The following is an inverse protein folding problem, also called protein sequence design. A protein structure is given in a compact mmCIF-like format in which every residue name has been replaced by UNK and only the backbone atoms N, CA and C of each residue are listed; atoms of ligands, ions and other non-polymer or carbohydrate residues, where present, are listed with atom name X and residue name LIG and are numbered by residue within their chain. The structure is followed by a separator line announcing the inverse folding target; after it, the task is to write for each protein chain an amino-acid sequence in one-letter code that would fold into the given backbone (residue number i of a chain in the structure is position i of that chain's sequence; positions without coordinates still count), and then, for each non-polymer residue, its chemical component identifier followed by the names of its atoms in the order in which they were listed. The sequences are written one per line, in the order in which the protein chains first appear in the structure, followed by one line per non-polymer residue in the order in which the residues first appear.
data_IF_400560765174
#
_entry.id   IF_400560765174
#
_cell.length_a   1.000
_cell.length_b   1.000
_cell.length_c   1.000
_cell.angle_alpha   90.00
_cell.angle_beta   90.00
_cell.angle_gamma   90.00
#
_symmetry.space_group_name_H-M   'P 1'
#
loop_
_entity.id
_entity.type
_entity.pdbx_description
1 polymer ?
#
# COMPACT_ATOMS: atom_id res chain seq x y z
N UNK A 1 -24.07 -59.09 36.37
CA UNK A 1 -24.01 -57.60 36.84
C UNK A 1 -22.69 -57.01 36.48
N UNK A 2 -22.74 -56.66 35.12
CA UNK A 2 -23.09 -54.71 35.16
C UNK A 2 -21.57 -54.04 35.04
N UNK A 3 -20.70 -53.62 33.85
CA UNK A 3 -20.32 -52.44 33.39
C UNK A 3 -18.74 -51.92 34.14
N UNK A 4 -17.97 -51.48 33.58
CA UNK A 4 -17.82 -50.98 32.44
C UNK A 4 -16.30 -51.08 32.13
N UNK A 5 -16.14 -51.26 30.50
CA UNK A 5 -14.55 -51.12 29.89
C UNK A 5 -14.39 -49.39 29.68
N UNK A 6 -13.51 -48.79 29.99
CA UNK A 6 -13.48 -47.47 29.36
C UNK A 6 -12.30 -47.51 28.53
N UNK A 7 -12.55 -47.70 27.65
CA UNK A 7 -12.15 -46.98 26.56
C UNK A 7 -11.52 -45.74 26.73
N UNK A 8 -9.68 -45.46 26.66
CA UNK A 8 -9.47 -44.07 26.97
C UNK A 8 -8.56 -44.12 25.61
N UNK A 9 -9.18 -42.93 25.10
CA UNK A 9 -9.08 -42.75 23.56
C UNK A 9 -7.53 -41.56 24.04
N UNK A 10 -6.51 -41.84 23.95
CA UNK A 10 -5.46 -41.15 24.04
C UNK A 10 -5.61 -39.91 22.88
N UNK A 11 -5.79 -39.02 23.36
CA UNK A 11 -5.08 -38.06 21.74
C UNK A 11 -3.84 -37.66 22.29
N UNK A 12 -3.09 -38.18 20.91
CA UNK A 12 -1.92 -37.89 20.09
C UNK A 12 -1.95 -36.04 20.33
N UNK A 13 -1.50 -35.36 21.30
CA UNK A 13 -1.20 -33.69 21.35
C UNK A 13 0.05 -33.99 20.37
N UNK A 14 0.06 -33.46 19.21
CA UNK A 14 1.49 -33.42 18.42
C UNK A 14 1.52 -31.84 19.37
N UNK A 15 2.92 -31.69 19.40
CA UNK A 15 3.58 -30.12 19.90
C UNK A 15 3.79 -29.96 18.51
N UNK A 16 2.61 -28.38 18.80
CA UNK A 16 3.06 -27.28 17.29
C UNK A 16 4.47 -26.29 17.89
N UNK A 17 5.30 -26.99 17.09
CA UNK A 17 6.53 -26.29 17.20
C UNK A 17 6.16 -24.83 16.40
N UNK A 18 6.03 -23.61 17.05
CA UNK A 18 6.08 -22.40 16.95
C UNK A 18 7.12 -22.15 16.51
N UNK A 19 8.01 -21.86 15.15
CA UNK A 19 9.65 -21.26 14.79
C UNK A 19 9.89 -19.74 15.62
N UNK A 20 10.33 -19.56 16.71
CA UNK A 20 10.84 -18.91 17.28
C UNK A 20 11.73 -17.90 16.17
N UNK A 21 11.45 -16.57 16.26
CA UNK A 21 12.80 -15.65 15.31
C UNK A 21 14.07 -15.52 15.59
N UNK A 22 14.92 -16.55 15.00
CA UNK A 22 15.94 -16.60 14.89
C UNK A 22 16.96 -15.79 15.34
N UNK A 23 17.14 -15.37 16.82
CA UNK A 23 17.94 -13.69 17.29
C UNK A 23 18.95 -13.73 16.72
N UNK A 24 19.45 -12.79 16.03
CA UNK A 24 21.03 -12.58 15.45
C UNK A 24 22.04 -13.19 15.71
N UNK A 25 22.19 -14.91 15.25
CA UNK A 25 23.60 -15.06 15.14
C UNK A 25 24.79 -13.93 14.57
N UNK A 26 25.45 -13.43 15.43
CA UNK A 26 26.58 -12.60 14.49
C UNK A 26 26.96 -13.65 13.48
N UNK A 27 27.07 -13.00 12.57
CA UNK A 27 26.99 -13.59 11.36
C UNK A 27 28.63 -13.37 10.84
N UNK A 28 29.41 -14.15 11.46
CA UNK A 28 30.71 -14.65 11.08
C UNK A 28 30.99 -15.15 9.52
N UNK A 29 30.76 -13.46 8.84
CA UNK A 29 31.49 -13.93 7.65
C UNK A 29 32.86 -15.15 7.27
N UNK A 30 33.24 -15.56 6.51
CA UNK A 30 34.18 -15.92 5.96
C UNK A 30 35.23 -15.27 5.92
N UNK A 31 36.84 -15.52 6.44
CA UNK A 31 37.84 -14.58 6.13
C UNK A 31 38.60 -14.99 5.22
N UNK A 32 39.63 -14.01 4.02
CA UNK A 32 40.41 -14.64 3.37
C UNK A 32 41.27 -15.63 3.76
N UNK A 33 41.74 -15.41 4.99
CA UNK A 33 42.47 -16.60 5.41
C UNK A 33 41.61 -18.02 5.66
N UNK A 34 40.27 -17.88 5.67
CA UNK A 34 39.83 -19.14 5.79
C UNK A 34 40.07 -19.91 4.14
N UNK A 35 39.36 -18.66 3.05
CA UNK A 35 39.39 -19.48 1.87
C UNK A 35 40.64 -19.99 1.94
N UNK A 36 42.04 -19.03 2.12
CA UNK A 36 43.45 -19.57 1.48
C UNK A 36 43.19 -21.43 2.20
N UNK A 37 43.17 -21.08 3.36
CA UNK A 37 43.20 -22.54 4.05
C UNK A 37 42.51 -24.02 3.18
N UNK A 38 41.24 -23.38 2.54
CA UNK A 38 40.53 -24.04 2.18
C UNK A 38 41.14 -24.67 0.88
N UNK A 39 41.76 -23.70 0.00
CA UNK A 39 42.06 -24.04 -1.21
C UNK A 39 42.71 -25.21 -1.51
N UNK A 40 44.01 -25.64 -0.96
CA UNK A 40 44.14 -27.03 -0.18
C UNK A 40 43.93 -28.13 -0.46
N UNK A 41 42.45 -28.39 -0.27
CA UNK A 41 41.88 -29.52 -0.48
C UNK A 41 40.27 -29.55 -0.75
N UNK A 42 39.98 -30.63 -1.61
CA UNK A 42 38.88 -30.03 -2.40
C UNK A 42 37.42 -30.33 -1.19
N UNK A 43 37.22 -30.79 -0.88
CA UNK A 43 35.86 -30.70 0.09
C UNK A 43 36.22 -29.48 1.52
N UNK A 44 37.26 -29.04 1.51
CA UNK A 44 37.27 -27.62 2.21
C UNK A 44 36.94 -26.71 1.27
N UNK A 45 37.55 -26.56 0.24
CA UNK A 45 36.85 -25.92 -0.62
C UNK A 45 35.83 -25.80 -1.00
N UNK A 46 34.86 -27.10 -0.68
CA UNK A 46 33.74 -26.87 -1.49
C UNK A 46 32.75 -26.65 -0.09
N UNK A 47 33.12 -26.70 0.93
CA UNK A 47 32.48 -26.38 2.45
C UNK A 47 32.48 -25.03 2.58
N UNK A 48 33.70 -24.28 2.80
CA UNK A 48 33.60 -22.95 2.67
C UNK A 48 32.97 -22.56 1.69
N UNK A 49 33.00 -22.96 0.20
CA UNK A 49 31.85 -22.06 -1.01
C UNK A 49 30.82 -21.90 -0.51
N UNK A 50 30.23 -23.55 0.41
CA UNK A 50 28.83 -23.53 0.96
C UNK A 50 28.79 -22.17 1.98
N UNK A 51 29.84 -22.04 2.67
CA UNK A 51 29.37 -21.05 3.71
C UNK A 51 29.23 -19.50 2.83
N UNK A 52 30.31 -19.35 1.93
CA UNK A 52 30.40 -18.03 1.54
C UNK A 52 28.70 -17.78 0.86
N UNK A 53 28.51 -18.91 -0.14
CA UNK A 53 27.42 -18.85 -0.43
C UNK A 53 25.83 -18.47 0.57
N UNK A 54 26.36 -19.35 1.63
CA UNK A 54 24.95 -18.98 2.71
C UNK A 54 25.00 -17.30 3.28
N UNK A 55 26.62 -17.04 3.40
CA UNK A 55 26.47 -15.59 3.82
C UNK A 55 25.40 -14.63 2.97
N UNK A 56 26.16 -15.03 1.66
CA UNK A 56 25.71 -13.93 0.26
C UNK A 56 24.22 -13.88 0.44
N UNK A 57 23.19 -15.34 0.28
CA UNK A 57 22.08 -15.15 0.67
C UNK A 57 21.66 -14.52 1.52
N UNK A 58 22.21 -14.72 3.00
CA UNK A 58 21.52 -14.07 4.32
C UNK A 58 21.88 -12.36 4.24
N UNK A 59 22.34 -11.86 3.33
CA UNK A 59 23.08 -10.49 3.27
C UNK A 59 21.75 -9.89 2.20
N UNK A 60 21.66 -10.88 1.20
CA UNK A 60 20.57 -10.48 0.44
C UNK A 60 19.40 -10.34 0.70
N UNK A 61 18.93 -11.47 1.40
CA UNK A 61 17.45 -11.36 2.33
C UNK A 61 17.38 -10.74 3.63
N UNK A 62 18.79 -10.27 4.16
CA UNK A 62 18.34 -9.11 5.04
C UNK A 62 18.33 -7.57 4.56
N UNK A 63 18.95 -7.26 3.62
CA UNK A 63 18.81 -6.19 2.75
C UNK A 63 17.44 -5.81 1.65
N UNK A 64 16.49 -7.20 1.18
CA UNK A 64 15.60 -7.30 0.59
C UNK A 64 14.28 -6.82 1.93
N UNK A 65 14.58 -7.25 2.90
CA UNK A 65 13.43 -7.65 4.15
C UNK A 65 13.76 -6.16 4.35
N UNK A 66 14.79 -5.56 4.58
CA UNK A 66 14.66 -3.62 5.32
C UNK A 66 13.91 -3.41 3.99
N UNK A 67 14.82 -3.44 2.76
CA UNK A 67 13.61 -2.84 1.42
C UNK A 67 12.56 -2.87 1.69
N UNK A 68 12.00 -4.05 1.86
CA UNK A 68 10.78 -4.45 1.93
C UNK A 68 9.90 -3.54 2.87
N UNK A 69 10.34 -3.15 4.31
CA UNK A 69 9.67 -2.43 5.28
C UNK A 69 9.66 -0.98 5.06
N UNK A 70 11.03 -0.84 4.25
CA UNK A 70 10.80 0.69 3.93
C UNK A 70 9.29 0.98 2.59
N UNK A 71 9.09 -0.13 2.36
CA UNK A 71 8.21 0.45 1.22
C UNK A 71 6.51 0.56 2.48
N UNK A 72 6.36 -0.90 2.74
CA UNK A 72 5.16 -1.07 3.59
C UNK A 72 4.89 0.50 4.82
N UNK A 73 6.10 0.85 4.97
CA UNK A 73 5.97 2.37 5.41
C UNK A 73 5.99 3.41 4.96
N UNK A 74 6.48 3.72 3.78
CA UNK A 74 6.26 4.44 2.70
C UNK A 74 4.52 4.45 2.38
N UNK A 75 4.22 3.62 2.13
CA UNK A 75 2.46 3.15 1.94
C UNK A 75 1.69 3.93 3.16
N UNK A 76 1.97 2.93 3.90
CA UNK A 76 1.34 3.50 5.36
C UNK A 76 1.48 5.45 5.65
N UNK A 77 2.57 5.61 5.46
CA UNK A 77 2.85 7.63 5.49
C UNK A 77 1.60 8.07 4.20
N UNK A 78 1.86 7.53 3.07
CA UNK A 78 0.56 8.37 1.59
C UNK A 78 -0.83 8.05 2.06
N UNK A 79 -0.77 6.80 2.79
CA UNK A 79 -2.35 6.66 3.07
C UNK A 79 -2.66 7.29 4.29
N UNK A 80 -1.88 7.99 5.14
CA UNK A 80 -2.28 9.04 6.41
C UNK A 80 -2.06 9.95 5.99
N UNK A 81 -1.24 10.52 4.81
CA UNK A 81 -1.37 11.70 4.34
C UNK A 81 -2.85 11.79 3.38
N UNK A 82 -3.14 11.37 2.39
CA UNK A 82 -4.56 11.26 2.16
C UNK A 82 -5.41 11.03 3.09
N UNK A 83 -5.74 10.37 3.94
CA UNK A 83 -6.81 9.95 5.12
C UNK A 83 -6.38 12.08 5.85
N UNK A 84 -5.48 12.14 6.15
CA UNK A 84 -5.53 13.97 6.63
C UNK A 84 -5.75 14.60 5.82
N UNK A 85 -5.94 14.67 4.89
CA UNK A 85 -6.19 15.54 2.79
C UNK A 85 -7.61 15.84 3.47
N UNK A 86 -8.29 14.65 3.13
CA UNK A 86 -9.64 14.16 3.72
C UNK A 86 -10.26 15.16 4.71
N UNK A 87 -9.80 14.89 5.73
CA UNK A 87 -10.32 15.26 6.97
C UNK A 87 -10.23 16.89 7.29
N UNK A 88 -8.74 17.09 6.69
CA UNK A 88 -8.62 18.32 6.29
C UNK A 88 -9.80 19.56 5.49
N UNK A 89 -10.03 18.47 4.41
CA UNK A 89 -11.37 19.52 3.59
C UNK A 89 -12.94 19.05 4.48
N UNK A 90 -13.04 18.16 5.08
CA UNK A 90 -14.00 17.62 5.84
C UNK A 90 -14.44 19.00 6.74
N UNK A 91 -13.32 19.13 7.81
CA UNK A 91 -12.79 20.01 9.22
C UNK A 91 -13.59 21.67 8.10
N UNK A 92 -12.77 22.01 7.37
CA UNK A 92 -12.76 23.41 6.43
C UNK A 92 -14.28 23.11 5.93
N UNK A 93 -15.06 22.57 5.34
CA UNK A 93 -16.38 22.44 5.05
C UNK A 93 -17.05 22.55 6.65
N UNK A 94 -16.91 21.93 7.37
CA UNK A 94 -18.06 22.08 8.38
C UNK A 94 -17.54 23.48 9.02
N UNK A 95 -16.58 24.02 9.27
CA UNK A 95 -16.02 25.15 10.10
C UNK A 95 -17.03 26.22 9.16
N UNK A 96 -16.76 26.62 7.87
CA UNK A 96 -17.41 27.44 7.19
C UNK A 96 -18.78 27.13 7.59
N UNK A 97 -19.41 26.25 7.04
CA UNK A 97 -20.86 26.08 7.35
C UNK A 97 -21.19 26.33 8.99
N UNK A 98 -20.51 26.29 9.65
CA UNK A 98 -20.77 26.53 10.90
C UNK A 98 -20.81 28.40 11.57
N UNK A 99 -19.77 28.95 10.57
CA UNK A 99 -19.74 30.29 10.65
C UNK A 99 -20.66 30.73 9.98
N UNK A 100 -21.12 30.30 8.91
CA UNK A 100 -22.76 30.60 7.99
C UNK A 100 -23.89 30.75 9.04
N UNK A 101 -23.92 29.54 9.92
CA UNK A 101 -25.28 29.28 10.53
C UNK A 101 -25.31 30.22 11.33
N UNK A 102 -23.93 30.75 12.19
CA UNK A 102 -23.71 31.34 13.46
C UNK A 102 -24.50 32.68 12.94
N UNK A 103 -23.93 33.34 11.88
CA UNK A 103 -24.26 34.60 11.26
C UNK A 103 -26.07 34.46 10.81
N UNK A 104 -26.30 33.28 10.40
CA UNK A 104 -27.68 33.17 10.43
C UNK A 104 -28.91 33.27 11.88
N UNK A 105 -28.07 32.33 12.99
CA UNK A 105 -28.77 32.70 14.13
C UNK A 105 -28.37 34.06 14.97
N UNK A 106 -27.44 34.86 14.44
CA UNK A 106 -27.18 36.46 14.97
C UNK A 106 -28.33 37.05 14.40
N UNK A 107 -28.48 36.66 12.89
CA UNK A 107 -29.51 37.84 12.64
C UNK A 107 -30.89 37.41 12.79
N UNK A 108 -31.50 35.71 13.04
CA UNK A 108 -33.12 35.52 13.53
C UNK A 108 -32.80 36.13 15.10
N UNK A 109 -31.89 36.36 15.89
CA UNK A 109 -32.19 36.93 17.24
C UNK A 109 -32.36 38.47 17.12
N UNK A 110 -31.52 38.77 16.42
CA UNK A 110 -31.46 40.40 16.08
C UNK A 110 -32.91 40.81 16.14
N UNK A 111 -33.44 39.82 14.84
CA UNK A 111 -35.00 40.68 14.14
C UNK A 111 -36.11 39.84 15.46
N UNK A 112 -35.87 38.78 16.46
CA UNK A 112 -36.35 38.41 16.96
C UNK A 112 -36.42 39.96 18.26
N UNK A 113 -35.14 40.21 18.67
CA UNK A 113 -35.03 41.25 19.37
C UNK A 113 -35.35 42.74 19.17
N UNK A 114 -35.17 43.09 18.11
CA UNK A 114 -36.16 44.13 17.48
C UNK A 114 -37.46 44.35 17.59
N UNK A 115 -38.32 42.92 17.17
CA UNK A 115 -39.97 42.62 17.07
C UNK A 115 -40.29 42.74 18.98
N UNK A 116 -39.59 42.17 19.47
CA UNK A 116 -39.56 42.11 21.27
C UNK A 116 -39.26 43.80 21.74
N UNK A 117 -38.21 44.75 20.81
CA UNK A 117 -38.23 45.66 21.65
C UNK A 117 -39.44 46.88 20.98
N UNK A 118 -40.69 46.67 19.68
CA UNK A 118 -41.49 47.04 19.08
C UNK A 118 -42.56 46.78 20.29
N UNK A 119 -42.92 45.39 20.47
CA UNK A 119 -43.90 45.16 21.34
C UNK A 119 -43.50 45.94 22.69
N UNK A 120 -42.40 46.45 23.06
CA UNK A 120 -42.29 46.99 24.21
C UNK A 120 -42.17 48.19 24.69
N UNK A 121 -41.84 48.63 23.06
CA UNK A 121 -42.21 50.68 23.22
C UNK A 121 -43.58 51.00 22.73
N UNK A 122 -44.15 50.10 21.93
CA UNK A 122 -45.20 50.26 21.16
C UNK A 122 -46.46 49.92 22.65
N UNK A 123 -46.59 48.82 23.81
CA UNK A 123 -47.04 49.36 25.07
C UNK A 123 -48.56 49.04 24.77
N UNK A 124 -48.94 48.40 23.84
CA UNK A 124 -50.12 48.88 22.98
C UNK A 124 -51.54 47.67 23.82
N UNK A 125 -51.30 46.94 24.62
CA UNK A 125 -52.01 46.07 25.04
C UNK A 125 -53.17 47.18 25.88
N UNK A 126 -52.91 48.06 26.23
CA UNK A 126 -54.02 48.81 26.79
C UNK A 126 -54.77 49.87 25.10
N UNK A 127 -54.13 50.05 24.52
CA UNK A 127 -54.42 51.13 23.28
C UNK A 127 -55.31 50.40 22.44
N UNK A 128 -54.52 48.93 21.74
CA UNK A 128 -55.55 48.13 20.99
C UNK A 128 -56.35 47.83 21.81
N UNK A 129 -56.79 46.96 23.29
CA UNK A 129 -57.71 46.64 23.95
C UNK A 129 -58.51 47.83 24.12
N UNK A 130 -58.10 49.00 24.59
CA UNK A 130 -59.14 49.97 24.50
C UNK A 130 -59.59 50.09 22.93
N UNK A 131 -59.53 50.53 21.60
CA UNK A 131 -59.84 50.47 20.47
C UNK A 131 -60.47 49.49 20.24
N UNK A 132 -60.12 48.10 20.79
CA UNK A 132 -60.85 46.98 20.36
C UNK A 132 -62.39 46.87 21.13
N UNK A 133 -62.32 48.00 22.02
CA UNK A 133 -63.34 47.63 23.74
C UNK A 133 -64.81 49.17 22.57
N UNK A 134 -64.11 50.14 22.14
CA UNK A 134 -64.81 51.26 21.84
C UNK A 134 -65.56 50.84 19.75
N UNK A 135 -64.64 50.19 19.26
CA UNK A 135 -65.56 49.84 17.88
C UNK A 135 -66.62 49.37 18.02
N UNK A 136 -67.23 50.29 17.40
CA UNK A 136 -68.78 49.80 17.00
C UNK A 136 -69.62 49.35 15.63
N UNK A 137 -68.69 48.88 15.19
CA UNK A 137 -68.80 48.10 13.49
C UNK A 137 -68.32 46.92 13.65
N UNK A 138 -69.00 45.66 13.50
CA UNK A 138 -68.59 44.60 13.44
C UNK A 138 -67.47 43.70 12.91
N UNK A 139 -67.25 44.48 11.21
CA UNK A 139 -66.60 44.15 10.28
C UNK A 139 -64.99 44.64 10.85
N UNK A 140 -64.94 45.74 11.31
CA UNK A 140 -63.73 46.23 11.68
C UNK A 140 -63.16 45.46 13.26
N UNK A 141 -63.71 45.15 13.59
CA UNK A 141 -63.64 44.34 14.88
C UNK A 141 -63.16 42.97 14.09
N UNK A 142 -63.44 42.07 13.40
CA UNK A 142 -63.05 41.26 12.33
C UNK A 142 -61.69 41.47 12.13
N UNK A 143 -61.38 42.39 11.37
CA UNK A 143 -60.26 42.79 10.71
C UNK A 143 -59.24 42.93 11.34
N UNK A 144 -59.53 43.84 12.98
CA UNK A 144 -58.48 43.77 13.91
C UNK A 144 -58.04 42.82 14.80
N UNK A 145 -59.05 41.93 14.77
CA UNK A 145 -58.83 40.43 15.54
C UNK A 145 -57.69 39.50 14.49
N UNK A 146 -57.80 39.61 13.58
CA UNK A 146 -57.26 38.84 11.97
C UNK A 146 -55.90 39.46 11.98
N UNK A 147 -55.63 40.37 12.25
CA UNK A 147 -54.41 41.63 12.11
C UNK A 147 -53.80 40.98 13.50
N UNK A 148 -54.37 40.94 14.89
CA UNK A 148 -53.71 40.21 15.96
C UNK A 148 -52.99 39.16 15.74
N UNK A 149 -54.01 38.16 14.79
CA UNK A 149 -53.86 36.34 14.73
C UNK A 149 -52.76 36.26 14.32
N UNK A 150 -52.64 37.41 13.09
CA UNK A 150 -51.84 37.19 12.55
C UNK A 150 -50.12 37.61 12.59
N UNK A 151 -50.41 38.70 13.37
CA UNK A 151 -49.05 39.34 14.29
C UNK A 151 -48.98 38.60 15.39
N UNK A 152 -49.67 37.59 15.76
CA UNK A 152 -49.14 36.12 16.98
C UNK A 152 -48.06 34.89 16.17
N UNK A 153 -49.16 34.86 14.83
CA UNK A 153 -48.29 33.58 14.49
C UNK A 153 -47.15 34.30 13.59
N UNK A 154 -46.89 35.35 13.13
CA UNK A 154 -45.75 35.83 12.78
C UNK A 154 -44.81 36.19 13.88
N UNK A 155 -45.16 36.03 14.93
CA UNK A 155 -44.53 36.29 16.39
C UNK A 155 -43.97 34.95 16.78
N UNK A 156 -44.54 33.69 16.66
CA UNK A 156 -44.28 32.89 17.46
C UNK A 156 -43.29 31.96 16.05
N UNK A 157 -43.70 32.37 14.86
CA UNK A 157 -42.88 32.05 13.62
C UNK A 157 -41.65 32.34 13.78
N UNK A 158 -41.38 33.89 14.20
CA UNK A 158 -39.87 35.02 14.52
C UNK A 158 -38.88 33.89 15.70
N UNK A 159 -39.82 34.09 16.22
CA UNK A 159 -39.11 33.20 17.82
C UNK A 159 -38.74 31.86 17.27
N UNK A 160 -39.44 31.04 17.03
CA UNK A 160 -39.29 29.69 16.48
C UNK A 160 -38.20 29.56 15.74
N UNK A 161 -38.26 30.36 14.65
CA UNK A 161 -36.65 30.37 13.41
C UNK A 161 -35.66 30.91 13.96
N UNK A 162 -35.61 31.92 15.02
CA UNK A 162 -34.59 32.08 15.99
C UNK A 162 -33.87 31.03 16.84
N UNK A 163 -34.83 30.05 17.49
CA UNK A 163 -34.53 29.20 18.13
C UNK A 163 -34.17 27.82 17.07
N UNK A 164 -34.45 28.06 16.08
CA UNK A 164 -33.87 26.74 15.50
C UNK A 164 -32.18 27.13 14.71
N UNK A 165 -32.26 28.53 14.21
CA UNK A 165 -30.81 29.11 13.74
C UNK A 165 -30.20 28.89 15.01
N UNK A 166 -30.36 29.08 15.68
CA UNK A 166 -29.04 28.88 17.08
C UNK A 166 -28.66 27.02 17.31
N UNK A 167 -30.12 26.20 17.26
CA UNK A 167 -29.78 24.94 17.69
C UNK A 167 -29.18 24.37 16.76
N UNK A 168 -29.13 24.89 15.10
CA UNK A 168 -28.23 24.62 13.71
C UNK A 168 -26.91 24.67 14.20
N UNK A 169 -26.86 26.35 14.24
CA UNK A 169 -25.37 26.49 14.63
C UNK A 169 -24.44 26.08 15.57
N UNK A 170 -25.60 25.79 16.99
CA UNK A 170 -24.58 24.75 18.03
C UNK A 170 -24.35 23.57 17.97
N UNK A 171 -24.95 22.87 17.01
CA UNK A 171 -24.92 21.36 16.31
C UNK A 171 -23.62 21.64 14.80
N UNK A 172 -23.79 22.14 14.31
CA UNK A 172 -22.77 22.57 13.46
C UNK A 172 -21.44 22.94 13.91
N UNK A 173 -21.17 24.00 14.82
CA UNK A 173 -19.88 24.10 15.71
C UNK A 173 -19.82 22.67 16.28
N UNK A 174 -20.14 22.50 17.46
CA UNK A 174 -19.90 20.74 17.65
C UNK A 174 -19.56 19.86 16.68
N UNK A 175 -19.84 20.19 15.58
CA UNK A 175 -19.37 19.16 14.30
C UNK A 175 -17.76 19.15 14.12
N UNK A 176 -17.92 20.82 13.75
CA UNK A 176 -16.57 21.42 13.17
C UNK A 176 -15.51 21.06 14.73
N UNK A 177 -15.41 21.07 15.25
CA UNK A 177 -15.21 20.81 16.71
C UNK A 177 -14.96 19.37 16.68
N UNK A 178 -15.78 18.39 16.47
CA UNK A 178 -15.03 16.99 16.40
C UNK A 178 -14.29 16.66 14.98
N UNK A 179 -14.37 17.31 13.96
CA UNK A 179 -13.91 17.17 12.82
C UNK A 179 -12.60 17.69 12.69
N UNK A 180 -12.16 18.92 13.83
CA UNK A 180 -10.98 19.79 13.68
C UNK A 180 -9.99 18.77 14.80
N UNK A 181 -10.35 17.69 16.25
CA UNK A 181 -9.75 17.18 16.56
C UNK A 181 -9.76 16.09 16.25
N UNK A 182 -10.57 15.34 15.20
CA UNK A 182 -10.14 14.19 14.05
C UNK A 182 -8.86 14.35 13.18
N UNK A 183 -8.72 15.74 12.65
CA UNK A 183 -8.32 16.00 11.55
C UNK A 183 -6.40 16.40 12.49
N UNK A 184 -6.40 17.10 13.64
CA UNK A 184 -5.52 16.84 14.63
C UNK A 184 -4.75 15.64 14.89
N UNK A 185 -5.49 14.67 15.01
CA UNK A 185 -5.49 13.15 15.61
C UNK A 185 -4.74 12.37 14.39
N UNK A 186 -5.47 12.59 13.32
CA UNK A 186 -4.69 12.47 11.46
C UNK A 186 -3.37 12.73 11.13
N UNK A 187 -3.19 14.16 11.74
CA UNK A 187 -1.85 15.21 11.12
C UNK A 187 -0.82 14.46 12.15
N UNK A 188 -0.95 14.24 13.56
CA UNK A 188 -0.07 13.79 14.26
C UNK A 188 0.17 12.15 13.88
N UNK A 189 -1.01 11.34 13.37
CA UNK A 189 -0.62 10.21 12.80
C UNK A 189 0.60 10.14 11.41
N UNK A 190 -0.08 11.02 10.92
CA UNK A 190 0.59 11.30 9.20
C UNK A 190 1.97 11.65 9.21
N UNK A 191 2.41 12.60 10.58
CA UNK A 191 3.81 12.79 11.18
C UNK A 191 4.47 11.49 11.50
N UNK A 192 3.99 10.60 12.58
CA UNK A 192 4.81 9.64 12.85
C UNK A 192 5.04 8.20 12.11
N UNK A 193 4.06 8.18 10.73
CA UNK A 193 4.10 7.53 9.85
C UNK A 193 5.00 7.88 8.56
N UNK A 194 5.15 8.81 8.61
CA UNK A 194 6.30 9.74 7.61
C UNK A 194 7.41 9.55 8.32
N UNK A 195 7.70 9.58 9.57
CA UNK A 195 9.01 9.46 10.29
C UNK A 195 9.47 8.21 10.50
N UNK A 196 8.39 7.01 9.96
CA UNK A 196 8.28 5.81 10.62
C UNK A 196 8.86 5.26 9.11
N UNK A 197 8.41 5.59 7.78
CA UNK A 197 8.63 5.86 6.67
C UNK A 197 10.46 6.01 6.40
N UNK A 198 10.71 7.07 6.73
CA UNK A 198 12.27 8.06 7.12
C UNK A 198 12.92 7.10 7.47
N UNK A 199 12.90 6.59 8.17
CA UNK A 199 13.88 5.74 9.30
C UNK A 199 13.85 4.38 8.81
N UNK A 200 12.90 3.69 8.34
CA UNK A 200 12.87 2.48 7.24
C UNK A 200 13.57 2.74 5.97
N UNK A 201 13.53 3.88 5.24
CA UNK A 201 14.08 3.94 4.11
C UNK A 201 15.64 4.31 4.27
N UNK A 202 16.24 5.21 5.55
CA UNK A 202 17.51 5.04 5.83
C UNK A 202 18.12 4.05 6.68
N UNK A 203 17.36 3.19 7.15
CA UNK A 203 17.83 1.46 7.09
C UNK A 203 18.16 0.58 5.94
N UNK A 204 17.16 0.83 5.01
CA UNK A 204 17.00 -0.17 3.85
C UNK A 204 18.00 0.52 3.03
N UNK A 205 18.39 1.68 2.89
CA UNK A 205 19.93 2.36 2.43
C UNK A 205 21.09 1.72 3.11
N UNK A 206 21.12 1.88 3.92
CA UNK A 206 21.92 1.27 4.96
C UNK A 206 22.72 -0.04 4.66
N UNK A 207 21.49 -1.27 4.94
CA UNK A 207 21.33 -2.05 4.24
C UNK A 207 22.16 -2.70 2.82
N UNK A 208 21.61 -1.60 2.10
CA UNK A 208 21.95 -1.88 0.46
C UNK A 208 23.46 -1.57 0.46
N UNK A 209 24.14 -0.47 1.29
CA UNK A 209 25.14 -0.01 1.10
C UNK A 209 26.39 -1.02 1.50
N UNK A 210 25.54 -2.07 2.76
CA UNK A 210 26.55 -2.81 3.39
C UNK A 210 26.32 -4.12 2.48
N UNK A 211 25.22 -4.53 1.83
CA UNK A 211 25.23 -5.67 0.90
C UNK A 211 25.98 -5.21 0.07
N UNK A 212 26.42 -4.07 -0.69
CA UNK A 212 27.47 -4.13 -2.14
C UNK A 212 28.39 -4.08 -1.81
N UNK A 213 28.84 -3.60 -0.52
CA UNK A 213 30.51 -3.81 0.10
C UNK A 213 30.75 -5.03 0.52
N UNK A 214 29.69 -6.01 0.82
CA UNK A 214 30.15 -7.49 1.69
C UNK A 214 30.25 -8.69 0.21
N UNK A 215 29.23 -8.34 -0.33
CA UNK A 215 28.74 -8.89 -1.72
C UNK A 215 30.26 -9.35 -2.88
N UNK A 216 30.67 -8.11 -3.19
CA UNK A 216 31.98 -8.12 -3.68
C UNK A 216 33.02 -8.84 -3.36
N UNK A 217 33.03 -8.42 -2.02
CA UNK A 217 34.29 -9.74 -1.66
C UNK A 217 33.65 -11.21 -1.36
N UNK A 218 32.61 -11.39 -1.11
CA UNK A 218 32.14 -12.91 -0.96
C UNK A 218 32.26 -13.25 -2.45
N UNK A 219 31.82 -12.46 -2.97
CA UNK A 219 31.82 -13.25 -4.95
C UNK A 219 33.63 -13.68 -5.18
N UNK A 220 34.33 -12.41 -4.44
CA UNK A 220 35.64 -12.70 -5.07
C UNK A 220 36.16 -13.79 -4.27
N UNK A 221 35.86 -14.47 -2.94
CA UNK A 221 36.17 -15.47 -2.13
C UNK A 221 35.81 -16.86 -2.46
N UNK A 222 34.27 -16.50 -3.59
CA UNK A 222 33.77 -17.85 -3.95
C UNK A 222 34.85 -17.75 -5.41
N UNK A 223 35.06 -17.19 -6.52
CA UNK A 223 35.57 -17.05 -7.55
C UNK A 223 37.57 -17.17 -6.97
N UNK A 224 37.52 -17.06 -6.22
CA UNK A 224 39.05 -17.60 -5.48
C UNK A 224 38.85 -19.09 -5.56
N UNK A 225 37.94 -19.62 -4.59
CA UNK A 225 37.61 -20.96 -4.06
C UNK A 225 37.10 -22.02 -5.17
N UNK A 226 36.64 -21.60 -6.66
CA UNK A 226 36.03 -22.31 -7.84
C UNK A 226 37.05 -21.99 -8.99
N UNK A 227 37.79 -21.16 -9.10
CA UNK A 227 38.63 -21.03 -9.63
C UNK A 227 38.29 -20.46 -10.99
N UNK A 228 37.57 -19.53 -10.76
CA UNK A 228 36.18 -18.34 -11.69
C UNK A 228 36.57 -17.00 -11.84
N UNK A 229 35.65 -16.40 -11.98
CA UNK A 229 35.42 -15.09 -11.89
C UNK A 229 34.18 -14.31 -10.67
N UNK A 230 34.68 -13.30 -10.16
CA UNK A 230 33.44 -12.74 -9.89
C UNK A 230 32.07 -13.00 -9.98
N UNK A 231 31.95 -12.16 -11.80
CA UNK A 231 30.78 -11.70 -12.29
C UNK A 231 30.20 -13.21 -12.89
N UNK A 232 31.10 -14.79 -12.89
CA UNK A 232 30.62 -15.48 -13.40
C UNK A 232 29.89 -16.51 -11.87
N UNK A 233 30.43 -16.05 -10.84
CA UNK A 233 29.65 -17.24 -9.71
C UNK A 233 28.70 -15.72 -9.39
N UNK A 234 28.80 -14.48 -9.66
CA UNK A 234 27.41 -13.75 -9.50
C UNK A 234 26.05 -14.33 -10.42
N UNK A 235 26.32 -13.92 -11.69
CA UNK A 235 25.37 -14.81 -12.66
C UNK A 235 24.79 -16.22 -12.52
N UNK A 236 26.04 -17.07 -12.48
CA UNK A 236 25.60 -18.41 -11.96
C UNK A 236 24.64 -18.32 -10.53
N UNK A 237 24.80 -17.53 -9.80
CA UNK A 237 24.08 -17.50 -8.56
C UNK A 237 22.40 -16.83 -8.46
N UNK A 238 22.33 -16.08 -9.06
CA UNK A 238 21.40 -15.35 -9.95
C UNK A 238 20.81 -16.02 -10.38
N UNK A 239 20.89 -16.81 -11.69
CA UNK A 239 20.59 -17.79 -12.30
C UNK A 239 19.80 -18.87 -10.94
N UNK A 240 20.46 -19.69 -10.23
CA UNK A 240 19.99 -20.54 -9.45
C UNK A 240 19.02 -19.90 -8.45
N UNK A 241 19.10 -19.19 -8.14
CA UNK A 241 17.91 -18.30 -7.36
C UNK A 241 16.67 -17.99 -8.06
N UNK A 242 16.92 -17.14 -9.60
CA UNK A 242 15.89 -17.13 -10.07
C UNK A 242 15.21 -18.68 -10.60
N UNK A 243 15.49 -19.69 -11.31
CA UNK A 243 14.89 -20.77 -11.49
C UNK A 243 14.43 -21.45 -10.57
N UNK A 244 14.57 -21.03 -8.81
CA UNK A 244 13.90 -21.72 -7.91
C UNK A 244 12.70 -21.08 -7.77
N UNK A 245 12.72 -19.45 -7.43
CA UNK A 245 12.15 -18.56 -8.09
C UNK A 245 10.45 -19.39 -8.68
N UNK A 246 11.68 -19.78 -9.97
CA UNK A 246 10.37 -20.12 -10.98
C UNK A 246 9.61 -21.52 -10.70
N UNK A 247 10.23 -22.38 -10.22
CA UNK A 247 10.29 -23.41 -9.72
C UNK A 247 9.04 -23.70 -8.78
N UNK A 248 9.34 -22.67 -7.64
CA UNK A 248 8.48 -22.40 -6.61
C UNK A 248 7.46 -21.70 -7.34
N UNK A 249 7.40 -20.68 -7.99
CA UNK A 249 5.62 -20.62 -8.80
C UNK A 249 4.86 -21.43 -9.26
N UNK A 250 5.72 -22.41 -10.14
CA UNK A 250 5.06 -23.76 -10.77
C UNK A 250 4.30 -24.52 -9.33
N UNK A 251 4.52 -24.78 -8.82
CA UNK A 251 4.58 -25.75 -7.49
C UNK A 251 3.72 -24.97 -6.58
N UNK A 252 3.47 -23.39 -6.61
CA UNK A 252 2.34 -22.93 -6.06
C UNK A 252 0.72 -22.70 -6.80
N UNK A 253 1.01 -22.82 -8.35
CA UNK A 253 0.34 -23.04 -9.09
C UNK A 253 -0.51 -24.27 -9.09
N UNK A 254 0.32 -25.25 -9.33
CA UNK A 254 -0.14 -26.66 -9.28
C UNK A 254 -0.91 -26.74 -8.35
N UNK A 255 -0.67 -26.28 -6.77
CA UNK A 255 -1.40 -26.50 -5.59
C UNK A 255 -2.24 -25.93 -5.60
N UNK A 256 -2.30 -24.43 -5.88
CA UNK A 256 -3.41 -23.53 -6.03
C UNK A 256 -4.78 -24.20 -7.26
N UNK A 257 -4.46 -24.53 -8.39
CA UNK A 257 -4.93 -25.78 -9.11
C UNK A 257 -5.49 -26.70 -8.74
N UNK A 258 -4.55 -27.39 -7.61
CA UNK A 258 -5.34 -28.97 -7.00
C UNK A 258 -6.07 -28.37 -6.05
N UNK A 259 -5.97 -27.27 -5.54
CA UNK A 259 -7.26 -26.97 -4.51
C UNK A 259 -8.23 -26.32 -5.16
N UNK A 260 -8.23 -25.95 -6.15
CA UNK A 260 -9.42 -25.52 -6.88
C UNK A 260 -10.20 -26.21 -7.57
N UNK A 261 -9.50 -27.38 -8.03
CA UNK A 261 -10.19 -28.83 -8.41
C UNK A 261 -10.75 -29.45 -6.86
N UNK A 262 -9.92 -29.39 -5.93
CA UNK A 262 -11.10 -30.06 -5.09
C UNK A 262 -12.31 -29.37 -4.51
N UNK A 263 -12.30 -27.79 -4.35
CA UNK A 263 -12.87 -27.15 -3.89
C UNK A 263 -14.47 -27.48 -5.68
N UNK A 264 -14.10 -27.27 -6.69
CA UNK A 264 -15.21 -27.69 -7.52
C UNK A 264 -15.79 -29.27 -7.24
N UNK A 265 -14.62 -29.98 -6.90
CA UNK A 265 -15.18 -31.33 -6.60
C UNK A 265 -16.09 -31.77 -4.96
N UNK A 266 -15.67 -30.52 -4.31
CA UNK A 266 -16.43 -30.45 -3.14
C UNK A 266 -17.97 -30.33 -3.04
N UNK A 267 -17.84 -29.11 -4.16
CA UNK A 267 -19.03 -28.46 -5.12
C UNK A 267 -20.13 -29.16 -5.89
N UNK A 268 -19.95 -30.27 -6.06
CA UNK A 268 -20.34 -31.40 -6.99
C UNK A 268 -21.11 -32.04 -6.38
N UNK A 269 -21.14 -32.20 -4.85
CA UNK A 269 -22.04 -33.02 -4.28
C UNK A 269 -23.38 -32.74 -3.98
N UNK A 270 -24.41 -32.86 -3.56
CA UNK A 270 -25.99 -31.88 -4.05
C UNK A 270 -25.88 -31.72 -2.35
N UNK A 271 -25.37 -30.53 -2.15
CA UNK A 271 -25.36 -29.76 -1.01
C UNK A 271 -26.16 -28.23 -1.40
N UNK A 272 -27.01 -27.95 -1.77
CA UNK A 272 -27.48 -26.54 -1.86
C UNK A 272 -27.28 -25.35 -0.98
N UNK A 273 -26.10 -24.41 -0.96
CA UNK A 273 -26.12 -23.57 -0.56
C UNK A 273 -25.11 -22.28 -1.01
N UNK A 274 -25.54 -21.64 -1.63
CA UNK A 274 -24.81 -20.54 -2.61
C UNK A 274 -24.19 -19.87 -1.43
N UNK A 275 -23.17 -19.25 -0.84
CA UNK A 275 -22.61 -18.36 -0.10
C UNK A 275 -21.58 -17.38 -1.42
N UNK A 276 -22.04 -16.55 -1.80
CA UNK A 276 -20.74 -15.20 -2.22
C UNK A 276 -20.16 -15.12 -1.16
N UNK A 277 -18.54 -15.27 -2.24
CA UNK A 277 -17.66 -14.76 -1.07
C UNK A 277 -17.78 -13.35 -1.91
N UNK A 278 -17.74 -12.28 -0.92
CA UNK A 278 -17.45 -10.80 -1.10
C UNK A 278 -15.40 -10.62 -1.23
N UNK A 279 -15.24 -10.91 -1.84
CA UNK A 279 -13.72 -10.73 -2.13
C UNK A 279 -13.27 -9.01 -1.44
N UNK A 280 -13.33 -9.10 -0.10
CA UNK A 280 -12.66 -7.61 0.20
C UNK A 280 -11.46 -6.89 -0.29
N UNK A 281 -11.33 -6.33 -1.29
CA UNK A 281 -9.87 -5.51 -2.25
C UNK A 281 -9.37 -5.07 -1.17
N UNK A 282 -8.21 -5.56 -0.06
CA UNK A 282 -6.95 -4.78 0.64
C UNK A 282 -6.66 -3.70 -0.64
N UNK A 283 -6.83 -2.74 -0.05
CA UNK A 283 -6.07 -1.61 -0.82
C UNK A 283 -4.66 -2.15 -1.07
N UNK A 284 -4.50 -1.78 -2.09
CA UNK A 284 -2.82 -2.40 -2.24
C UNK A 284 -2.61 -1.33 -2.73
N UNK A 285 -1.74 -0.87 -1.91
CA UNK A 285 -0.69 0.57 -1.08
C UNK A 285 0.78 -0.05 -2.60
N UNK A 286 0.97 0.83 -3.38
CA UNK A 286 1.72 0.47 -4.15
C UNK A 286 3.19 0.94 -3.90
N UNK A 287 4.32 0.78 -4.43
CA UNK A 287 5.64 1.10 -4.51
C UNK A 287 5.18 2.25 -4.37
N UNK A 288 5.83 3.58 -3.91
CA UNK A 288 6.65 4.84 -3.85
C UNK A 288 7.53 4.88 -5.33
N UNK A 289 7.12 5.86 -6.14
CA UNK A 289 8.18 5.71 -6.79
C UNK A 289 9.22 6.59 -7.20
N UNK A 290 9.40 7.56 -6.29
CA UNK A 290 10.06 8.81 -5.81
C UNK A 290 12.09 7.80 -5.62
N UNK A 291 12.80 8.96 -6.02
CA UNK A 291 13.89 8.54 -6.14
C UNK A 291 14.73 7.22 -7.34
N UNK A 292 13.94 7.26 -8.38
CA UNK A 292 14.27 6.51 -9.71
C UNK A 292 15.02 7.02 -10.20
N UNK A 293 16.19 7.48 -10.93
CA UNK A 293 16.75 8.02 -12.11
C UNK A 293 16.27 7.58 -13.60
N UNK A 294 15.66 7.78 -14.48
CA UNK A 294 14.62 7.36 -15.74
C UNK A 294 15.67 7.52 -16.52
N UNK A 295 16.64 6.41 -17.34
CA UNK A 295 17.34 6.85 -18.35
C UNK A 295 17.11 5.76 -19.02
N UNK A 296 16.41 5.86 -19.98
CA UNK A 296 16.06 4.26 -20.81
C UNK A 296 16.91 4.18 -22.11
N UNK A 297 17.45 4.93 -22.23
CA UNK A 297 19.43 4.99 -23.19
C UNK A 297 20.34 4.13 -22.19
N UNK A 298 20.79 4.81 -21.02
CA UNK A 298 21.81 4.21 -20.14
C UNK A 298 21.33 2.79 -19.85
N UNK A 299 19.54 2.77 -19.81
CA UNK A 299 19.71 1.31 -19.27
C UNK A 299 19.17 -0.05 -20.73
N UNK A 300 19.25 0.69 -21.63
CA UNK A 300 19.71 -0.10 -22.67
C UNK A 300 21.19 -0.17 -23.18
N UNK A 301 22.19 0.51 -23.11
CA UNK A 301 23.33 0.28 -23.62
C UNK A 301 23.77 -0.80 -22.21
N UNK A 302 22.91 -0.50 -21.12
CA UNK A 302 23.58 -1.62 -20.07
C UNK A 302 22.87 -2.96 -20.35
N UNK A 303 22.00 -3.12 -21.02
CA UNK A 303 21.57 -4.20 -21.72
C UNK A 303 22.24 -5.05 -22.63
N UNK A 304 22.80 -4.07 -23.35
CA UNK A 304 23.31 -4.47 -24.57
C UNK A 304 24.80 -5.05 -23.63
N UNK A 305 25.69 -4.54 -22.84
CA UNK A 305 26.89 -5.33 -22.36
C UNK A 305 26.37 -6.31 -21.88
N UNK A 306 25.17 -6.48 -20.93
CA UNK A 306 25.00 -7.79 -20.41
C UNK A 306 24.51 -9.29 -20.66
N UNK A 307 24.07 -8.84 -22.36
CA UNK A 307 23.47 -10.23 -22.55
C UNK A 307 24.34 -10.98 -23.10
N UNK A 308 25.78 -10.70 -23.51
CA UNK A 308 26.19 -11.50 -24.23
C UNK A 308 26.95 -12.75 -23.15
N UNK A 309 26.79 -12.32 -21.66
CA UNK A 309 27.05 -13.15 -20.63
C UNK A 309 25.91 -14.77 -20.95
N UNK A 310 24.98 -14.31 -21.48
CA UNK A 310 23.67 -15.44 -21.81
C UNK A 310 23.93 -15.70 -23.13
N UNK A 311 25.27 -15.74 -23.66
CA UNK A 311 26.01 -16.45 -25.19
C UNK A 311 24.71 -15.68 -26.00
N UNK A 312 23.99 -14.79 -25.98
CA UNK A 312 23.19 -14.27 -26.90
C UNK A 312 23.93 -12.73 -27.53
N UNK A 313 23.58 -12.63 -28.84
CA UNK A 313 23.91 -11.37 -29.56
C UNK A 313 23.34 -10.39 -30.27
N UNK A 314 23.71 -9.69 -31.47
CA UNK A 314 22.48 -8.74 -31.57
C UNK A 314 21.10 -8.99 -31.78
N UNK A 315 21.05 -10.15 -32.75
CA UNK A 315 19.70 -10.51 -33.20
C UNK A 315 18.80 -10.76 -31.58
N UNK A 316 19.54 -11.20 -30.89
CA UNK A 316 18.62 -11.33 -29.64
C UNK A 316 18.96 -9.88 -28.87
N UNK A 317 19.33 -9.06 -29.24
CA UNK A 317 19.53 -7.74 -28.27
C UNK A 317 17.34 -6.76 -29.18
N UNK A 318 17.93 -6.82 -30.22
CA UNK A 318 16.50 -6.44 -31.16
C UNK A 318 15.05 -6.69 -30.54
N UNK A 319 14.86 -7.65 -30.44
CA UNK A 319 13.91 -8.75 -30.28
C UNK A 319 13.98 -7.73 -28.27
N UNK A 320 14.68 -7.85 -27.28
CA UNK A 320 14.77 -7.91 -26.20
C UNK A 320 14.21 -5.94 -26.14
N UNK A 321 14.66 -5.13 -26.75
CA UNK A 321 14.57 -3.60 -27.32
C UNK A 321 13.32 -3.65 -27.44
N UNK A 322 12.47 -4.83 -28.26
CA UNK A 322 10.88 -4.52 -28.77
C UNK A 322 9.95 -4.93 -27.37
N UNK A 323 10.26 -6.03 -26.65
CA UNK A 323 9.80 -6.75 -25.39
C UNK A 323 9.87 -5.53 -24.30
N UNK A 324 10.90 -5.13 -24.03
CA UNK A 324 10.80 -4.26 -22.95
C UNK A 324 10.41 -3.02 -22.89
N UNK A 325 10.24 -2.42 -24.38
CA UNK A 325 9.86 -1.14 -24.87
C UNK A 325 8.22 -1.33 -24.67
N UNK A 326 7.77 -2.25 -24.99
CA UNK A 326 6.49 -2.78 -25.00
C UNK A 326 5.91 -2.77 -23.18
N UNK A 327 6.41 -3.63 -22.46
CA UNK A 327 6.60 -3.79 -21.14
C UNK A 327 6.54 -2.12 -20.20
N UNK A 328 7.62 -1.77 -20.69
CA UNK A 328 7.89 -0.25 -19.66
C UNK A 328 8.08 0.73 -20.31
N UNK A 329 8.16 0.71 -21.61
CA UNK A 329 9.21 1.80 -22.58
C UNK A 329 10.43 2.18 -21.53
N UNK A 330 11.17 0.99 -21.15
CA UNK A 330 12.70 0.48 -20.52
C UNK A 330 13.03 1.60 -19.31
N UNK A 331 11.88 2.26 -18.69
CA UNK A 331 11.38 2.73 -17.55
C UNK A 331 11.70 1.86 -16.34
N UNK A 332 12.61 2.69 -15.66
CA UNK A 332 12.96 1.67 -14.28
C UNK A 332 11.36 1.63 -13.23
N UNK A 333 11.11 2.77 -13.09
CA UNK A 333 10.23 3.71 -12.17
C UNK A 333 8.14 3.20 -12.87
N UNK A 334 8.50 2.29 -13.88
CA UNK A 334 7.01 1.86 -14.84
C UNK A 334 6.43 0.63 -13.51
N UNK A 335 5.52 1.57 -13.37
CA UNK A 335 4.33 0.79 -12.16
C UNK A 335 3.33 0.62 -13.15
N UNK A 336 2.36 -0.67 -12.69
CA UNK A 336 1.24 -0.50 -13.65
C UNK A 336 0.27 -0.59 -12.24
N UNK A 337 -0.56 0.33 -12.16
CA UNK A 337 -1.20 0.45 -10.97
C UNK A 337 -2.31 -0.78 -11.08
N UNK A 338 -3.15 -1.33 -11.86
CA UNK A 338 -4.07 -2.04 -11.51
C UNK A 338 -3.17 -3.84 -11.50
N UNK A 339 -2.17 -4.01 -11.62
CA UNK A 339 -1.74 -5.42 -11.42
C UNK A 339 -0.52 -5.00 -10.47
N UNK A 340 0.36 -4.77 -10.51
CA UNK A 340 1.27 -4.05 -9.37
C UNK A 340 2.65 -4.67 -10.10
N UNK A 341 2.47 -4.84 -11.40
CA UNK A 341 3.72 -4.98 -12.00
C UNK A 341 4.47 -3.59 -12.06
N UNK A 342 6.31 -4.05 -11.73
CA UNK A 342 7.03 -2.75 -11.71
C UNK A 342 8.21 -3.56 -12.76
N UNK A 343 8.68 -2.43 -13.21
CA UNK A 343 10.25 -2.08 -13.67
C UNK A 343 10.62 -2.41 -14.95
N UNK A 344 11.70 -2.02 -15.38
CA UNK A 344 11.95 -2.46 -16.81
C UNK A 344 11.18 -3.97 -17.34
N UNK A 345 11.16 -4.59 -16.37
CA UNK A 345 10.89 -6.45 -17.22
C UNK A 345 9.31 -6.64 -16.35
N UNK A 346 8.82 -5.12 -16.00
CA UNK A 346 7.20 -5.71 -15.18
C UNK A 346 6.88 -6.84 -14.53
N UNK A 347 8.05 -6.88 -13.31
CA UNK A 347 8.31 -8.44 -12.46
C UNK A 347 6.52 -8.17 -11.65
N UNK A 348 5.98 -9.55 -11.52
CA UNK A 348 5.00 -9.94 -10.83
C UNK A 348 5.27 -11.07 -10.02
N UNK A 349 5.26 -10.85 -8.52
CA UNK A 349 5.56 -9.75 -7.69
C UNK A 349 6.75 -8.95 -8.19
N UNK A 350 6.76 -7.50 -8.00
CA UNK A 350 7.98 -6.62 -8.15
C UNK A 350 9.02 -6.77 -7.53
N UNK A 351 8.81 -7.63 -5.84
CA UNK A 351 9.66 -8.15 -4.90
C UNK A 351 10.51 -9.54 -5.76
N UNK A 352 10.07 -9.83 -6.62
CA UNK A 352 11.28 -11.49 -7.36
C UNK A 352 12.36 -10.52 -7.72
N UNK A 353 12.56 -9.03 -7.97
CA UNK A 353 13.97 -8.30 -8.10
C UNK A 353 14.79 -8.24 -6.95
N UNK A 354 14.16 -8.40 -5.82
CA UNK A 354 15.61 -8.19 -4.95
C UNK A 354 16.60 -9.66 -4.83
N UNK A 355 16.47 -10.70 -5.13
CA UNK A 355 17.92 -11.42 -5.39
C UNK A 355 18.83 -11.05 -6.24
N UNK A 356 18.59 -10.76 -7.85
CA UNK A 356 18.93 -9.85 -7.88
C UNK A 356 20.35 -8.51 -7.83
N UNK A 357 19.58 -7.86 -6.27
CA UNK A 357 20.28 -6.17 -5.47
C UNK A 357 18.91 -6.45 -5.06
N UNK A 358 19.44 -5.77 -4.11
CA UNK A 358 18.57 -5.12 -2.51
C UNK A 358 18.36 -3.68 -3.08
N UNK A 359 18.76 -3.16 -4.05
CA UNK A 359 18.52 -1.55 -5.29
C UNK A 359 17.30 -2.00 -6.19
N UNK A 360 16.98 -3.35 -6.06
CA UNK A 360 16.27 -3.11 -7.68
C UNK A 360 15.02 -2.42 -7.92
N UNK A 361 14.37 -1.57 -7.25
CA UNK A 361 13.32 -0.55 -7.23
C UNK A 361 13.98 0.62 -7.15
N UNK A 362 15.33 0.75 -7.43
CA UNK A 362 15.74 2.15 -8.01
C UNK A 362 16.95 2.32 -9.13
N UNK A 363 17.07 0.83 -8.90
CA UNK A 363 18.55 0.92 -10.09
C UNK A 363 18.26 0.13 -11.43
N UNK A 364 18.01 0.19 -12.76
CA UNK A 364 17.80 -0.34 -13.67
C UNK A 364 18.65 -1.43 -13.80
N UNK A 365 20.59 -1.20 -13.92
CA UNK A 365 21.37 -2.27 -14.10
C UNK A 365 20.49 -3.83 -12.88
N UNK A 366 20.17 -3.18 -11.87
CA UNK A 366 19.15 -4.72 -11.20
C UNK A 366 18.33 -5.24 -11.81
N UNK A 367 17.33 -3.77 -12.15
CA UNK A 367 16.06 -4.83 -13.16
C UNK A 367 16.15 -5.36 -14.18
N UNK A 368 17.26 -5.50 -15.06
CA UNK A 368 17.96 -5.89 -16.06
C UNK A 368 18.23 -6.88 -15.79
N UNK A 369 19.48 -7.41 -14.48
CA UNK A 369 20.14 -8.65 -14.49
C UNK A 369 18.91 -9.77 -14.21
N UNK A 370 17.80 -9.17 -13.29
CA UNK A 370 16.70 -10.29 -13.08
C UNK A 370 16.54 -10.52 -14.16
N UNK A 371 15.81 -9.24 -14.99
CA UNK A 371 15.10 -9.81 -16.12
C UNK A 371 15.85 -10.72 -17.17
N UNK A 372 17.35 -10.34 -17.40
CA UNK A 372 17.79 -11.37 -18.57
C UNK A 372 17.87 -12.53 -17.60
N UNK A 373 18.24 -12.78 -16.10
CA UNK A 373 18.44 -14.28 -16.32
C UNK A 373 16.54 -15.14 -16.00
N UNK A 374 15.69 -14.29 -15.82
CA UNK A 374 14.47 -14.91 -15.70
C UNK A 374 13.93 -15.18 -17.44
N UNK A 375 14.28 -14.32 -18.00
CA UNK A 375 14.40 -14.24 -20.07
C UNK A 375 15.06 -15.69 -20.20
N UNK A 376 16.22 -15.98 -19.81
CA UNK A 376 16.75 -17.14 -19.92
C UNK A 376 16.48 -18.47 -19.34
N UNK A 377 16.30 -18.09 -17.99
CA UNK A 377 15.34 -19.40 -17.54
C UNK A 377 14.02 -20.23 -18.31
N UNK A 378 12.95 -19.17 -18.34
CA UNK A 378 11.93 -19.48 -18.87
C UNK A 378 11.41 -19.25 -20.27
N UNK A 379 12.23 -18.55 -21.07
CA UNK A 379 12.37 -18.95 -22.50
C UNK A 379 13.33 -18.88 -23.18
N UNK A 380 14.51 -19.72 -22.27
CA UNK A 380 15.93 -19.62 -22.93
C UNK A 380 16.09 -18.59 -23.98
N UNK A 381 15.69 -17.79 -24.29
CA UNK A 381 16.26 -16.26 -25.39
C UNK A 381 15.02 -15.16 -25.43
N UNK A 382 15.62 -13.86 -25.75
CA UNK A 382 14.35 -12.73 -25.71
C UNK A 382 13.73 -12.96 -26.93
N UNK A 383 14.21 -13.29 -28.52
CA UNK A 383 13.38 -13.47 -28.99
C UNK A 383 12.38 -14.67 -28.86
N UNK A 384 12.78 -15.80 -28.40
CA UNK A 384 11.58 -16.89 -27.97
C UNK A 384 10.69 -15.96 -26.96
N UNK A 385 11.10 -15.10 -26.04
CA UNK A 385 10.06 -14.52 -25.26
C UNK A 385 9.38 -13.45 -25.77
N UNK A 386 9.80 -12.45 -26.90
CA UNK A 386 9.04 -11.63 -27.61
C UNK A 386 8.03 -12.55 -28.19
N UNK A 387 8.34 -13.72 -29.24
CA UNK A 387 7.58 -14.26 -30.05
C UNK A 387 6.65 -15.10 -29.14
N UNK A 388 6.67 -15.56 -27.95
CA UNK A 388 5.49 -15.89 -27.11
C UNK A 388 4.90 -14.80 -26.64
N UNK A 389 5.25 -13.71 -26.52
CA UNK A 389 4.20 -12.11 -25.95
C UNK A 389 3.44 -12.38 -27.39
N UNK A 390 3.97 -11.92 -28.26
CA UNK A 390 3.21 -11.52 -29.87
C UNK A 390 2.08 -13.07 -29.65
N UNK A 391 2.27 -14.24 -29.43
CA UNK A 391 1.79 -15.49 -29.24
C UNK A 391 0.68 -15.59 -28.68
N UNK A 392 0.31 -14.88 -27.82
CA UNK A 392 -0.80 -15.09 -26.38
C UNK A 392 -2.00 -13.79 -26.73
N UNK A 393 -3.15 -14.15 -26.97
CA UNK A 393 -4.31 -13.79 -27.45
C UNK A 393 -5.29 -13.85 -26.08
N UNK A 394 -6.31 -12.43 -25.92
CA UNK A 394 -5.84 -10.83 -26.33
C UNK A 394 -4.38 -10.51 -26.25
N UNK A 395 -4.26 -10.06 -27.10
CA UNK A 395 -2.97 -8.95 -26.80
C UNK A 395 -3.30 -7.69 -26.01
N UNK A 396 -3.25 -7.66 -24.93
CA UNK A 396 -3.39 -7.36 -23.43
C UNK A 396 -2.53 -5.86 -24.04
N UNK A 397 -3.21 -5.01 -24.28
CA UNK A 397 -2.93 -3.35 -24.60
C UNK A 397 -4.12 -2.55 -24.82
#
# INVERSE_FOLDING_TARGET
MLVAAAVVVGALVAPVLTPLPASAASTQYPTWQDVQQAKGNEQAAAAEAAKVQAALQSVQADAAAKSQRALDASAAADRAEADLAAATQTASTLRTQADDAERTAAQAQDRAGQLAATLYRDGSQNAMTTRIATTHDPDQLLYQLGAVDQLSSTWEGVLEDASVAGRTAESLHDQAERAESERSTLAAAAEDRSATARTASDAAARAVADTQQHSDELYAQLAALKDTTATTEQQYELGVQVAAQQAAQQRAREQAAAAAAQQAAAAAAPSSSAAAATSGGSGTSYPSTGGVTVDPAGAQAYARSAIGAYGWGGDQFSCLVSLWTQESGWRANALNASSGAYGIPQSLPASKMAVAGADWRTNAATQINWGLAYIHDAYGSPCAAWNHEMSVNPHWY
#
